data_IF_253549528562
#
_entry.id   IF_253549528562
#
_cell.length_a   1.000
_cell.length_b   1.000
_cell.length_c   1.000
_cell.angle_alpha   90.00
_cell.angle_beta   90.00
_cell.angle_gamma   90.00
#
_symmetry.space_group_name_H-M   'P 1'
#
loop_
_entity.id
_entity.type
_entity.pdbx_description
1 polymer ?
#
# COMPACT_ATOMS: atom_id res chain seq x y z
N UNK A 1 -13.16 23.92 8.81
CA UNK A 1 -12.05 24.74 9.66
C UNK A 1 -11.89 24.20 10.95
N UNK A 2 -13.02 23.22 11.69
CA UNK A 2 -12.30 22.80 13.00
C UNK A 2 -11.22 21.98 13.07
N UNK A 3 -10.77 20.71 12.00
CA UNK A 3 -10.05 20.13 11.97
C UNK A 3 -8.33 20.58 11.20
N UNK A 4 -8.78 21.68 10.60
CA UNK A 4 -7.46 22.71 10.17
C UNK A 4 -6.75 23.30 11.22
N UNK A 5 -8.00 23.61 12.11
CA UNK A 5 -7.02 24.68 13.46
C UNK A 5 -6.64 23.05 14.65
N UNK A 6 -7.42 22.67 14.34
CA UNK A 6 -6.94 21.04 15.13
C UNK A 6 -5.47 20.60 14.67
N UNK A 7 -5.23 20.72 13.68
CA UNK A 7 -4.15 20.12 13.12
C UNK A 7 -3.19 21.46 13.10
N UNK A 8 -3.69 22.41 12.75
CA UNK A 8 -2.35 23.58 13.14
C UNK A 8 -2.04 24.02 14.65
N UNK A 9 -2.87 23.05 15.68
CA UNK A 9 -2.83 23.32 17.01
C UNK A 9 -1.35 22.01 17.08
N UNK A 10 -1.51 20.64 16.98
CA UNK A 10 -0.57 19.98 16.89
C UNK A 10 0.52 19.72 16.20
N UNK A 11 0.50 20.57 15.08
CA UNK A 11 1.97 21.17 14.38
C UNK A 11 2.99 22.42 14.62
N UNK A 12 2.14 22.84 15.96
CA UNK A 12 2.75 24.50 16.22
C UNK A 12 3.16 24.96 15.33
N UNK A 13 4.95 25.37 15.38
CA UNK A 13 5.40 26.64 14.62
C UNK A 13 5.73 25.75 13.79
N UNK A 14 5.77 24.80 13.22
CA UNK A 14 5.96 24.30 11.83
C UNK A 14 4.57 24.37 10.86
N UNK A 15 3.52 24.85 11.33
CA UNK A 15 2.63 25.00 10.83
C UNK A 15 2.30 26.57 10.31
N UNK A 16 3.07 27.30 10.82
CA UNK A 16 3.36 28.88 9.83
C UNK A 16 4.17 28.73 8.38
N UNK A 17 4.27 27.53 8.35
CA UNK A 17 5.11 27.16 7.13
C UNK A 17 4.03 27.26 5.81
N UNK A 18 2.87 25.66 6.48
CA UNK A 18 1.34 25.81 5.27
C UNK A 18 0.68 26.72 5.86
N UNK A 19 0.50 27.12 4.64
CA UNK A 19 -0.80 27.64 3.77
C UNK A 19 -2.39 26.98 3.60
N UNK A 20 -3.27 26.52 4.73
CA UNK A 20 -4.03 25.54 4.31
C UNK A 20 -5.28 26.59 4.05
N UNK A 21 -6.00 26.12 2.77
CA UNK A 21 -7.45 26.18 2.79
C UNK A 21 -8.08 25.02 2.15
N UNK A 22 -9.25 25.30 3.15
CA UNK A 22 -10.47 24.60 3.22
C UNK A 22 -11.40 25.03 2.26
N UNK A 23 -11.84 23.43 1.49
CA UNK A 23 -12.76 23.75 0.33
C UNK A 23 -13.93 22.81 0.72
N UNK A 24 -15.50 22.50 -0.37
CA UNK A 24 -16.20 21.89 0.37
C UNK A 24 -16.17 20.89 -0.75
N UNK A 25 -16.25 19.41 -0.32
CA UNK A 25 -16.05 18.41 -1.34
C UNK A 25 -17.92 18.09 -1.24
N UNK A 26 -18.46 18.18 -0.36
CA UNK A 26 -19.83 17.67 -0.40
C UNK A 26 -20.96 18.50 -1.43
N UNK A 27 -21.13 18.67 -2.25
CA UNK A 27 -22.31 19.22 -3.12
C UNK A 27 -23.31 18.74 -2.95
N UNK A 28 -24.71 19.47 -2.27
CA UNK A 28 -25.96 18.63 -2.48
C UNK A 28 -26.64 17.95 -0.93
N UNK A 29 -25.29 17.71 0.19
CA UNK A 29 -25.73 17.59 1.52
C UNK A 29 -26.63 18.33 1.96
N UNK A 30 -28.17 18.27 1.89
CA UNK A 30 -28.84 18.99 3.02
C UNK A 30 -28.79 18.72 4.81
N UNK A 31 -28.50 19.78 5.33
CA UNK A 31 -28.79 20.10 6.51
C UNK A 31 -30.11 19.26 7.23
N UNK A 32 -30.39 18.89 8.69
CA UNK A 32 -31.98 18.68 9.14
C UNK A 32 -32.22 20.08 8.71
N UNK A 33 -31.63 21.04 8.89
CA UNK A 33 -32.54 22.66 9.20
C UNK A 33 -32.93 22.97 7.93
N UNK A 34 -32.09 22.85 7.10
CA UNK A 34 -32.84 22.83 5.55
C UNK A 34 -33.63 22.18 5.13
N UNK A 35 -33.53 20.95 5.29
CA UNK A 35 -34.65 19.87 4.97
C UNK A 35 -36.17 20.29 5.88
N UNK A 36 -36.15 20.41 7.07
CA UNK A 36 -37.04 20.75 7.66
C UNK A 36 -38.01 22.77 7.07
N UNK A 37 -36.81 23.02 6.42
CA UNK A 37 -37.01 24.82 6.36
C UNK A 37 -36.72 25.46 7.41
N UNK A 38 -36.44 25.32 8.69
CA UNK A 38 -35.56 25.99 9.80
C UNK A 38 -34.50 27.09 9.29
N UNK A 39 -33.86 26.78 7.93
CA UNK A 39 -32.61 27.10 8.16
C UNK A 39 -33.33 28.04 6.87
N UNK A 40 -32.68 29.10 6.89
CA UNK A 40 -32.34 29.69 5.31
C UNK A 40 -31.52 28.98 4.33
N UNK A 41 -31.69 28.84 3.10
CA UNK A 41 -31.22 27.84 2.25
C UNK A 41 -29.95 29.08 1.84
N UNK A 42 -28.89 28.32 2.32
CA UNK A 42 -27.32 28.55 1.77
C UNK A 42 -27.43 29.12 0.09
N UNK A 43 -27.07 29.59 -0.15
CA UNK A 43 -27.07 29.95 -1.78
C UNK A 43 -25.75 28.66 -2.15
N UNK A 44 -26.10 27.28 -2.54
CA UNK A 44 -25.09 26.64 -2.81
C UNK A 44 -24.59 27.17 -4.72
N UNK A 45 -24.53 28.27 -5.23
CA UNK A 45 -23.73 28.50 -6.15
C UNK A 45 -22.59 29.38 -6.32
N UNK A 46 -21.91 29.59 -4.58
CA UNK A 46 -21.02 29.79 -4.27
C UNK A 46 -20.06 28.86 -3.77
N UNK A 47 -20.20 27.65 -4.13
CA UNK A 47 -19.18 26.61 -3.81
C UNK A 47 -18.17 26.47 -4.59
N UNK A 48 -16.98 26.80 -4.17
CA UNK A 48 -15.45 26.50 -5.18
C UNK A 48 -14.93 25.47 -4.90
N UNK A 49 -15.19 25.03 -6.25
CA UNK A 49 -14.36 23.88 -6.39
C UNK A 49 -13.12 23.38 -6.36
N UNK A 50 -12.42 22.34 -5.67
CA UNK A 50 -11.03 21.82 -4.99
C UNK A 50 -9.67 22.74 -6.28
N UNK A 51 -10.48 22.69 -8.29
CA UNK A 51 -10.20 23.30 -8.71
C UNK A 51 -9.72 24.81 -8.62
N UNK A 52 -11.18 25.15 -8.72
CA UNK A 52 -11.28 26.68 -8.55
C UNK A 52 -9.99 27.29 -7.29
N UNK A 53 -10.19 26.56 -6.34
CA UNK A 53 -9.45 26.78 -5.25
C UNK A 53 -7.59 27.01 -4.98
N UNK A 54 -7.29 25.55 -6.35
CA UNK A 54 -6.11 25.54 -7.08
C UNK A 54 -5.65 26.86 -7.88
N UNK A 55 -6.49 27.20 -8.70
CA UNK A 55 -6.43 28.47 -9.38
C UNK A 55 -6.37 29.93 -8.65
N UNK A 56 -6.94 29.71 -7.85
CA UNK A 56 -6.89 30.94 -7.04
C UNK A 56 -5.36 31.13 -6.51
N UNK A 57 -5.43 29.63 -5.62
CA UNK A 57 -4.08 29.75 -5.13
C UNK A 57 -2.66 30.20 -5.99
N UNK A 58 -2.67 29.28 -7.08
CA UNK A 58 -1.29 29.44 -7.47
C UNK A 58 -1.49 30.84 -8.44
N UNK A 59 -2.38 31.75 -8.60
CA UNK A 59 -2.87 32.78 -8.78
C UNK A 59 -2.27 33.71 -7.87
N UNK A 60 -2.77 34.04 -6.55
CA UNK A 60 -2.29 34.79 -5.55
C UNK A 60 -0.92 34.30 -4.87
N UNK A 61 0.00 32.93 -5.48
CA UNK A 61 1.38 33.02 -5.38
C UNK A 61 2.33 33.51 -6.58
N UNK A 62 1.33 33.86 -7.31
CA UNK A 62 2.30 34.51 -8.55
C UNK A 62 3.30 33.14 -9.12
N UNK A 63 2.40 32.07 -9.63
CA UNK A 63 2.89 30.79 -9.87
C UNK A 63 2.56 30.18 -11.32
N UNK A 64 1.27 31.07 -11.72
CA UNK A 64 1.12 31.12 -13.17
C UNK A 64 2.15 30.87 -14.18
N UNK A 65 2.98 31.44 -14.19
CA UNK A 65 3.87 31.79 -15.51
C UNK A 65 5.17 30.89 -15.19
N UNK A 66 5.24 30.00 -13.72
CA UNK A 66 6.35 29.53 -13.39
C UNK A 66 6.23 28.02 -14.00
N UNK A 67 7.49 27.31 -13.34
CA UNK A 67 7.65 25.83 -13.43
C UNK A 67 6.80 25.09 -12.14
N UNK A 68 5.74 24.85 -13.08
CA UNK A 68 5.15 23.67 -12.18
C UNK A 68 5.44 21.83 -12.01
N UNK A 69 5.63 22.19 -11.07
CA UNK A 69 6.24 20.05 -10.85
C UNK A 69 4.56 19.54 -10.68
N UNK A 70 4.50 18.47 -11.15
CA UNK A 70 2.82 17.63 -11.66
C UNK A 70 3.86 16.26 -11.42
N UNK A 71 2.64 15.38 -10.40
CA UNK A 71 3.18 13.69 -10.49
C UNK A 71 2.74 13.12 -11.49
N UNK A 72 2.82 13.43 -12.84
CA UNK A 72 2.20 12.54 -14.57
C UNK A 72 2.22 11.04 -14.09
N UNK A 73 3.50 10.59 -13.22
CA UNK A 73 2.87 8.76 -13.23
C UNK A 73 1.35 8.45 -12.53
N UNK A 74 1.04 9.68 -11.98
CA UNK A 74 -0.65 9.24 -10.92
C UNK A 74 -1.83 10.58 -11.08
N UNK A 75 -1.35 11.51 -12.15
CA UNK A 75 -2.35 12.50 -12.76
C UNK A 75 -3.07 12.46 -13.70
N UNK A 76 -4.25 11.48 -13.73
CA UNK A 76 -5.18 11.46 -15.29
C UNK A 76 -4.66 12.49 -15.95
N UNK A 77 -4.88 12.13 -17.15
CA UNK A 77 -4.88 12.85 -18.64
C UNK A 77 -6.15 14.41 -18.26
N UNK A 78 -7.46 13.99 -18.18
CA UNK A 78 -8.45 15.03 -18.08
C UNK A 78 -7.50 16.62 -17.40
N UNK A 79 -7.10 16.11 -16.23
CA UNK A 79 -7.00 17.09 -15.46
C UNK A 79 -5.51 17.76 -15.73
N UNK A 80 -4.96 17.09 -16.29
CA UNK A 80 -3.37 17.46 -16.65
C UNK A 80 -3.38 18.47 -18.05
N UNK A 81 -4.77 18.21 -18.92
CA UNK A 81 -5.39 19.25 -19.56
C UNK A 81 -5.96 20.31 -19.35
N UNK A 82 -6.72 19.92 -18.47
CA UNK A 82 -7.11 21.14 -17.54
C UNK A 82 -6.16 22.49 -17.05
N UNK A 83 -5.40 21.57 -16.13
CA UNK A 83 -3.83 22.61 -16.01
C UNK A 83 -3.27 23.16 -16.98
N UNK A 84 -3.11 22.44 -18.38
CA UNK A 84 -2.75 23.18 -18.86
C UNK A 84 -3.69 24.59 -19.86
N UNK A 85 -4.74 23.76 -20.32
CA UNK A 85 -5.46 25.12 -20.46
C UNK A 85 -5.76 26.18 -19.37
N UNK A 86 -5.87 25.94 -18.49
CA UNK A 86 -5.54 27.16 -16.99
C UNK A 86 -4.61 27.97 -17.15
N UNK A 87 -3.33 27.34 -16.98
CA UNK A 87 -2.07 28.22 -17.02
C UNK A 87 -1.54 27.79 -18.28
N UNK A 88 -1.53 28.49 -19.14
CA UNK A 88 -0.99 28.29 -20.61
C UNK A 88 0.53 28.66 -20.48
N UNK A 89 0.80 29.43 -20.00
CA UNK A 89 2.22 30.25 -19.59
C UNK A 89 3.26 29.49 -18.42
N UNK A 90 2.64 28.80 -17.86
CA UNK A 90 3.23 27.40 -17.06
C UNK A 90 4.03 26.65 -17.71
N UNK A 91 5.18 25.92 -17.20
CA UNK A 91 5.67 25.13 -17.66
C UNK A 91 5.65 23.86 -16.85
N UNK A 92 4.94 22.54 -17.23
CA UNK A 92 4.95 21.49 -16.63
C UNK A 92 5.89 20.98 -16.74
N UNK A 93 6.48 20.26 -15.66
CA UNK A 93 7.65 19.10 -15.23
C UNK A 93 7.12 18.25 -14.84
N UNK A 94 7.73 16.85 -15.07
CA UNK A 94 7.29 15.68 -14.51
C UNK A 94 8.32 15.68 -12.76
N UNK A 95 7.57 15.33 -11.78
CA UNK A 95 8.61 15.22 -10.82
C UNK A 95 8.30 13.88 -10.16
N UNK A 96 7.54 13.24 -10.74
CA UNK A 96 7.41 11.70 -9.97
C UNK A 96 8.26 10.93 -9.52
N UNK A 97 9.49 11.29 -9.85
CA UNK A 97 10.76 10.64 -9.52
C UNK A 97 11.38 11.49 -8.40
N UNK A 98 11.02 12.43 -8.25
CA UNK A 98 11.42 13.48 -7.03
C UNK A 98 10.77 12.71 -5.92
N UNK A 99 9.41 12.79 -5.90
CA UNK A 99 8.51 11.86 -4.94
C UNK A 99 8.72 10.56 -4.37
N UNK A 100 9.36 9.56 -5.10
CA UNK A 100 9.40 8.73 -5.13
C UNK A 100 11.07 8.62 -4.12
N UNK A 101 12.13 9.60 -4.47
CA UNK A 101 13.07 9.48 -3.66
C UNK A 101 12.67 10.15 -2.82
N UNK A 102 12.15 11.30 -2.35
CA UNK A 102 11.84 11.89 -1.20
C UNK A 102 10.97 11.09 -0.04
N UNK A 103 10.39 10.12 -0.85
CA UNK A 103 9.68 9.00 -0.06
C UNK A 103 10.52 8.05 0.46
N UNK A 104 11.32 7.76 -0.32
CA UNK A 104 12.37 6.21 0.24
C UNK A 104 13.08 6.12 1.45
N UNK A 105 14.00 7.58 1.73
CA UNK A 105 13.79 7.34 3.13
C UNK A 105 12.80 7.54 4.04
N UNK A 106 12.30 7.07 5.25
CA UNK A 106 11.68 7.28 5.99
C UNK A 106 11.75 7.77 7.36
N UNK A 107 11.12 8.55 8.28
CA UNK A 107 11.17 9.14 9.33
C UNK A 107 10.60 8.19 10.04
N UNK A 108 10.72 8.57 11.20
CA UNK A 108 10.86 7.61 12.62
C UNK A 108 9.44 6.87 12.60
N UNK A 109 8.50 7.61 12.54
CA UNK A 109 7.40 7.73 12.80
C UNK A 109 6.50 6.92 11.89
N UNK A 110 6.85 7.23 10.61
CA UNK A 110 6.67 6.22 9.56
C UNK A 110 7.39 4.91 9.57
N UNK A 111 8.72 4.68 10.26
CA UNK A 111 8.93 3.40 10.62
C UNK A 111 8.32 2.15 11.82
N UNK A 112 7.92 3.19 12.68
CA UNK A 112 6.95 2.86 13.85
C UNK A 112 5.42 2.28 12.88
N UNK A 113 4.62 3.05 12.24
CA UNK A 113 4.09 2.78 11.32
C UNK A 113 3.78 1.30 10.78
N UNK A 114 4.70 0.96 9.94
CA UNK A 114 5.47 0.02 9.33
C UNK A 114 5.56 -1.11 10.62
N UNK A 115 6.15 -0.92 11.32
CA UNK A 115 6.21 -2.20 12.75
C UNK A 115 5.36 -2.47 12.94
N UNK A 116 3.73 -1.73 12.97
CA UNK A 116 2.51 -1.34 13.70
C UNK A 116 1.83 -2.76 12.64
N UNK A 117 2.03 -2.19 11.43
CA UNK A 117 1.48 -2.82 10.05
C UNK A 117 1.62 -4.28 9.89
N UNK A 118 3.08 -4.21 10.07
CA UNK A 118 3.82 -5.45 10.20
C UNK A 118 3.33 -6.60 11.17
N UNK A 119 3.30 -6.13 12.44
CA UNK A 119 2.74 -6.90 13.33
C UNK A 119 0.97 -7.59 13.29
N UNK A 120 0.47 -6.85 12.64
CA UNK A 120 -0.72 -6.76 11.96
C UNK A 120 -0.92 -7.82 11.15
N UNK A 121 -0.34 -7.81 10.13
CA UNK A 121 0.14 -8.92 9.00
C UNK A 121 0.70 -10.46 9.67
N UNK A 122 1.41 -10.17 11.10
CA UNK A 122 1.82 -11.71 11.46
C UNK A 122 0.56 -12.08 12.15
N UNK A 123 0.12 -11.23 12.70
CA UNK A 123 -1.05 -11.55 13.35
C UNK A 123 -2.34 -12.42 12.20
N UNK A 124 -2.72 -11.71 11.33
CA UNK A 124 -3.43 -12.24 10.46
C UNK A 124 -2.62 -13.46 10.02
N UNK A 125 -1.55 -13.65 9.52
CA UNK A 125 -0.70 -15.07 9.16
C UNK A 125 -0.72 -16.37 9.76
N UNK A 126 -0.88 -15.64 11.77
CA UNK A 126 -0.81 -16.35 12.63
C UNK A 126 -1.99 -17.41 12.95
N UNK A 127 -3.14 -16.49 12.43
CA UNK A 127 -4.78 -16.72 12.76
C UNK A 127 -4.47 -17.98 11.56
N UNK A 128 -4.07 -18.07 10.35
CA UNK A 128 -4.26 -18.61 8.64
C UNK A 128 -3.47 -19.56 9.25
N UNK A 129 -2.56 -19.34 9.97
CA UNK A 129 -1.68 -20.72 9.90
C UNK A 129 -2.69 -21.82 10.92
N UNK A 130 -2.62 -21.62 11.78
CA UNK A 130 -3.52 -22.75 12.73
C UNK A 130 -5.09 -22.95 12.00
N UNK A 131 -4.99 -22.69 10.62
CA UNK A 131 -6.22 -23.17 10.12
C UNK A 131 -5.56 -24.04 8.74
N UNK A 132 -4.57 -23.72 8.33
CA UNK A 132 -3.88 -24.73 7.54
C UNK A 132 -3.57 -26.37 7.50
N UNK A 133 -4.83 -27.30 6.90
CA UNK A 133 -4.96 -28.22 7.07
C UNK A 133 -5.62 -29.06 5.79
N UNK A 134 -5.29 -30.21 5.96
CA UNK A 134 -6.14 -30.84 4.88
C UNK A 134 -7.93 -30.87 4.71
N UNK A 135 -8.57 -30.64 3.68
CA UNK A 135 -10.07 -30.10 3.65
C UNK A 135 -10.52 -28.73 4.08
N UNK A 136 -9.61 -27.92 3.79
CA UNK A 136 -9.60 -26.36 4.24
C UNK A 136 -9.97 -25.44 3.07
N UNK A 137 -9.98 -25.12 2.80
CA UNK A 137 -10.54 -23.91 1.24
C UNK A 137 -9.69 -22.84 0.85
N UNK A 138 -9.39 -22.37 0.25
CA UNK A 138 -8.12 -21.11 -0.17
C UNK A 138 -9.32 -19.95 0.42
N UNK A 139 -10.17 -19.83 0.02
CA UNK A 139 -11.21 -18.76 0.44
C UNK A 139 -11.06 -18.40 1.60
N UNK A 140 -11.46 -19.57 2.70
CA UNK A 140 -11.88 -19.76 3.91
C UNK A 140 -10.64 -18.91 5.03
N UNK A 141 -9.09 -19.39 4.61
CA UNK A 141 -8.20 -18.30 4.86
C UNK A 141 -7.71 -17.26 4.58
N UNK A 142 -8.19 -16.89 3.47
CA UNK A 142 -8.32 -15.57 3.24
C UNK A 142 -9.22 -14.74 3.30
N UNK A 143 -10.55 -15.31 4.12
CA UNK A 143 -11.35 -14.89 4.74
C UNK A 143 -10.86 -14.76 6.22
N UNK A 144 -10.29 -16.04 6.68
CA UNK A 144 -9.61 -15.55 8.21
C UNK A 144 -8.42 -14.28 8.18
N UNK A 145 -7.98 -14.28 7.34
CA UNK A 145 -6.42 -13.23 7.16
C UNK A 145 -7.57 -11.75 7.18
N UNK A 146 -8.14 -11.56 6.36
CA UNK A 146 -8.79 -10.09 6.18
C UNK A 146 -10.03 -10.06 7.83
N UNK A 147 -10.35 -10.79 8.09
CA UNK A 147 -11.26 -10.80 9.31
C UNK A 147 -10.30 -10.25 10.53
N UNK A 148 -9.19 -11.03 10.18
CA UNK A 148 -8.27 -10.30 11.46
C UNK A 148 -7.63 -9.02 11.20
N UNK A 149 -7.44 -8.30 9.84
CA UNK A 149 -6.81 -7.83 10.21
C UNK A 149 -8.12 -6.40 10.36
N UNK A 150 -9.37 -6.22 9.83
CA UNK A 150 -10.57 -5.66 10.19
C UNK A 150 -10.47 -5.63 11.39
N UNK A 151 -10.66 -6.42 12.22
CA UNK A 151 -10.70 -5.81 13.76
C UNK A 151 -9.58 -5.40 14.30
N UNK A 152 -8.94 -4.95 13.96
CA UNK A 152 -8.19 -3.90 14.13
C UNK A 152 -8.79 -2.64 14.26
N UNK A 153 -9.36 -2.49 13.48
CA UNK A 153 -10.66 -0.97 13.62
C UNK A 153 -9.72 0.12 12.72
N UNK A 154 -8.27 0.05 11.89
CA UNK A 154 -7.97 1.39 11.49
C UNK A 154 -7.13 0.47 10.55
N UNK A 155 -6.90 -0.51 9.64
CA UNK A 155 -6.52 -1.31 9.10
C UNK A 155 -7.49 -2.09 7.94
N UNK A 156 -7.18 -1.93 6.55
CA UNK A 156 -7.62 -2.95 5.64
C UNK A 156 -6.63 -3.64 4.74
N UNK A 157 -6.91 -4.92 5.05
CA UNK A 157 -6.63 -5.94 4.06
C UNK A 157 -6.11 -5.84 2.30
N UNK A 158 -5.22 -5.47 2.27
CA UNK A 158 -4.29 -5.26 0.63
C UNK A 158 -5.67 -6.14 -0.69
N UNK A 159 -5.75 -5.04 -1.82
CA UNK A 159 -6.89 -5.21 -2.14
C UNK A 159 -5.75 -6.69 -3.77
N UNK A 160 -4.77 -7.20 -3.32
CA UNK A 160 -4.41 -8.16 -3.88
C UNK A 160 -3.75 -9.68 -3.12
N UNK A 161 -4.64 -10.21 -3.15
CA UNK A 161 -4.90 -11.31 -1.84
C UNK A 161 -4.52 -12.74 -2.59
N UNK A 162 -3.26 -12.83 -2.83
CA UNK A 162 -2.63 -14.45 -3.39
C UNK A 162 -2.03 -15.84 -3.04
N UNK A 163 -3.02 -16.90 -3.55
CA UNK A 163 -2.89 -17.78 -3.06
C UNK A 163 -2.39 -19.02 -3.86
N UNK A 164 -2.14 -19.83 -3.51
CA UNK A 164 -1.23 -21.29 -4.29
C UNK A 164 -1.57 -22.50 -3.40
N UNK A 165 -2.52 -23.51 -4.11
CA UNK A 165 -2.75 -24.53 -3.16
C UNK A 165 -2.00 -25.93 -4.98
N UNK A 166 -1.39 -26.69 -4.43
CA UNK A 166 -1.46 -27.77 -5.30
C UNK A 166 -0.37 -28.10 -4.84
N UNK A 167 0.00 -29.21 -5.61
CA UNK A 167 1.63 -30.38 -5.69
C UNK A 167 2.68 -29.58 -5.42
N UNK A 168 2.96 -28.73 -6.14
CA UNK A 168 3.98 -27.89 -6.67
C UNK A 168 4.03 -26.76 -5.93
N UNK A 169 3.18 -26.15 -5.53
CA UNK A 169 2.87 -24.59 -5.38
C UNK A 169 3.05 -24.09 -6.13
N UNK A 170 2.70 -24.29 -7.47
CA UNK A 170 3.55 -23.05 -8.67
C UNK A 170 3.15 -21.70 -9.08
N UNK A 171 2.01 -22.07 -8.80
CA UNK A 171 0.60 -21.62 -8.91
C UNK A 171 0.54 -19.93 -7.95
N UNK A 172 0.24 -18.94 -8.64
CA UNK A 172 -0.18 -17.65 -7.60
C UNK A 172 -1.55 -17.13 -8.00
N UNK A 173 -2.66 -16.83 -7.53
CA UNK A 173 -3.97 -16.40 -8.08
C UNK A 173 -4.26 -15.94 -7.29
N UNK A 174 -5.74 -15.44 -7.27
CA UNK A 174 -6.49 -14.96 -6.61
C UNK A 174 -7.10 -16.06 -5.42
N UNK A 175 -7.67 -16.12 -4.37
CA UNK A 175 -8.16 -17.07 -3.58
C UNK A 175 -9.56 -17.70 -4.43
N UNK A 176 -9.63 -19.22 -4.83
CA UNK A 176 -10.22 -19.76 -5.18
C UNK A 176 -10.81 -20.83 -4.21
N UNK A 177 -11.90 -21.68 -4.85
CA UNK A 177 -12.26 -22.74 -4.10
C UNK A 177 -11.50 -24.07 -4.07
N UNK A 178 -10.43 -23.95 -4.51
CA UNK A 178 -9.10 -25.01 -4.07
C UNK A 178 -9.27 -25.50 -2.39
N UNK A 179 -9.08 -26.88 -2.75
CA UNK A 179 -9.22 -27.73 -1.11
C UNK A 179 -7.34 -27.82 -0.77
N UNK A 180 -7.20 -27.71 0.26
CA UNK A 180 -5.79 -28.25 0.75
C UNK A 180 -5.89 -30.00 0.69
N UNK A 181 -4.99 -30.51 0.10
CA UNK A 181 -4.35 -31.57 0.53
C UNK A 181 -3.45 -32.05 1.13
N UNK A 182 -3.35 -33.44 1.29
CA UNK A 182 -2.01 -33.49 2.67
C UNK A 182 -0.91 -33.89 1.97
N UNK A 183 -1.07 -33.65 0.73
CA UNK A 183 0.32 -33.65 -0.50
C UNK A 183 0.58 -32.09 -0.98
N UNK A 184 -0.01 -31.04 -0.41
CA UNK A 184 0.30 -29.97 -1.17
C UNK A 184 1.00 -28.99 -0.56
N UNK A 185 1.69 -28.17 -1.39
CA UNK A 185 2.30 -26.51 -0.90
C UNK A 185 0.94 -25.84 -1.10
N UNK A 186 1.10 -25.17 0.30
CA UNK A 186 0.20 -23.83 0.31
C UNK A 186 1.04 -22.56 0.50
N UNK A 187 0.42 -21.54 -0.51
CA UNK A 187 1.37 -20.65 -0.31
C UNK A 187 0.04 -19.08 -0.14
N UNK A 188 0.30 -18.54 0.50
CA UNK A 188 -0.67 -17.48 0.60
C UNK A 188 0.34 -15.95 1.05
N UNK A 189 0.00 -15.18 -0.06
CA UNK A 189 0.72 -13.78 -0.16
C UNK A 189 -0.54 -12.70 -0.33
N UNK A 190 -0.51 -11.59 1.07
CA UNK A 190 -1.45 -10.50 1.21
C UNK A 190 -0.78 -9.50 2.34
N UNK A 191 -1.24 -8.48 1.99
CA UNK A 191 -0.79 -7.40 2.77
C UNK A 191 -1.66 -7.04 3.12
N UNK A 192 -1.35 -5.70 4.57
CA UNK A 192 -2.33 -4.84 5.42
C UNK A 192 -1.68 -3.15 5.05
N UNK A 193 -3.06 -2.59 4.96
CA UNK A 193 -3.30 -1.00 4.59
C UNK A 193 -3.38 -0.60 5.70
N UNK A 194 -2.69 0.63 5.67
CA UNK A 194 -3.47 1.55 6.79
C UNK A 194 -4.71 2.41 6.11
N UNK A 195 -5.66 2.39 6.61
CA UNK A 195 -6.79 3.01 6.19
C UNK A 195 -6.45 4.35 5.70
N UNK A 196 -6.20 5.39 6.48
CA UNK A 196 -5.71 6.24 6.54
C UNK A 196 -4.64 7.04 5.76
N UNK A 197 -3.52 6.86 5.84
CA UNK A 197 -2.15 6.90 5.40
C UNK A 197 -1.24 6.56 4.32
N UNK A 198 -2.34 5.06 4.29
CA UNK A 198 -1.80 4.38 2.94
C UNK A 198 -0.83 3.55 2.63
N UNK A 199 -0.25 3.65 4.02
CA UNK A 199 0.97 2.58 3.95
C UNK A 199 0.38 1.56 4.02
N UNK A 200 1.56 0.01 3.33
CA UNK A 200 1.23 -1.06 2.90
C UNK A 200 2.32 -1.53 3.42
N UNK A 201 2.04 -3.40 3.85
CA UNK A 201 2.89 -3.99 3.76
C UNK A 201 2.91 -4.98 2.56
N UNK A 202 3.56 -6.36 2.78
CA UNK A 202 4.14 -6.80 1.38
C UNK A 202 4.44 -8.44 1.95
N UNK A 203 3.35 -9.36 2.42
CA UNK A 203 3.82 -10.45 3.06
C UNK A 203 3.71 -11.82 2.67
N UNK A 204 4.39 -12.81 2.51
CA UNK A 204 4.04 -14.19 2.31
C UNK A 204 4.79 -15.63 3.23
N UNK A 205 3.61 -16.29 3.23
CA UNK A 205 3.86 -17.31 3.91
C UNK A 205 4.10 -18.41 3.19
N UNK A 206 4.80 -19.54 3.47
CA UNK A 206 4.37 -20.73 2.67
C UNK A 206 4.33 -22.74 3.84
N UNK A 207 3.40 -23.09 3.64
CA UNK A 207 3.27 -24.43 4.39
C UNK A 207 3.25 -25.58 3.58
N UNK A 208 4.27 -26.66 3.68
CA UNK A 208 4.70 -27.36 3.07
C UNK A 208 3.55 -28.78 3.95
N UNK A 209 2.96 -29.59 2.98
CA UNK A 209 1.64 -30.08 3.86
C UNK A 209 2.88 -31.58 4.16
N UNK A 210 2.40 -32.30 5.24
CA UNK A 210 2.79 -33.64 5.98
C UNK A 210 3.09 -34.42 4.80
N UNK A 211 3.00 -34.81 3.91
CA UNK A 211 3.15 -36.16 2.78
C UNK A 211 3.05 -35.59 1.28
N UNK A 212 3.72 -34.14 1.32
CA UNK A 212 4.01 -33.93 -0.11
C UNK A 212 5.63 -34.38 -0.09
N UNK A 213 6.05 -33.91 -1.06
CA UNK A 213 7.12 -34.47 -1.86
C UNK A 213 8.37 -34.34 -0.73
N UNK A 214 9.36 -35.18 -0.06
CA UNK A 214 10.95 -34.98 0.51
C UNK A 214 11.43 -33.67 0.14
N UNK A 215 11.46 -33.34 -1.15
CA UNK A 215 12.50 -32.50 -1.68
C UNK A 215 11.70 -30.86 -1.45
N UNK A 216 10.38 -30.68 -1.41
CA UNK A 216 9.21 -29.44 -1.16
C UNK A 216 10.18 -28.83 -0.24
N UNK A 217 9.96 -29.87 1.18
CA UNK A 217 10.52 -29.37 2.39
C UNK A 217 11.85 -28.84 2.32
N UNK A 218 12.91 -29.70 1.96
CA UNK A 218 14.50 -29.11 1.55
C UNK A 218 14.52 -27.91 0.61
N UNK A 219 13.27 -27.54 -0.17
CA UNK A 219 13.71 -26.44 -1.50
C UNK A 219 13.36 -25.50 0.05
N UNK A 220 11.77 -25.75 0.35
CA UNK A 220 11.27 -24.59 1.43
C UNK A 220 12.67 -24.16 2.40
N UNK A 221 13.16 -25.06 3.22
CA UNK A 221 14.37 -24.61 4.05
C UNK A 221 15.44 -24.22 3.13
N UNK A 222 16.09 -24.34 2.14
CA UNK A 222 17.09 -23.70 1.37
C UNK A 222 16.52 -22.39 0.77
N UNK A 223 15.43 -21.98 0.22
CA UNK A 223 14.70 -21.09 0.31
C UNK A 223 14.44 -19.69 1.29
N UNK A 224 13.91 -20.44 2.76
CA UNK A 224 14.25 -19.41 4.03
C UNK A 224 15.56 -19.35 4.66
N UNK A 225 16.37 -20.31 4.19
CA UNK A 225 17.86 -19.73 4.60
C UNK A 225 18.73 -18.89 3.70
N UNK A 226 18.29 -18.85 2.27
CA UNK A 226 18.44 -17.59 1.53
C UNK A 226 18.05 -16.48 1.54
N UNK A 227 16.76 -16.23 2.23
CA UNK A 227 16.88 -15.43 2.61
C UNK A 227 17.12 -14.26 4.09
N UNK A 228 17.41 -15.32 5.23
CA UNK A 228 17.91 -14.93 6.36
C UNK A 228 19.55 -14.52 5.89
N UNK A 229 19.62 -15.21 4.90
CA UNK A 229 21.79 -14.56 4.17
C UNK A 229 21.31 -13.68 3.81
N UNK A 230 20.62 -12.89 2.96
CA UNK A 230 20.19 -11.74 2.24
C UNK A 230 19.87 -10.86 3.28
N UNK A 231 18.87 -11.11 4.52
CA UNK A 231 18.37 -9.89 5.47
C UNK A 231 19.67 -9.83 5.94
N UNK A 232 20.75 -10.88 6.52
CA UNK A 232 21.93 -10.59 7.29
C UNK A 232 23.07 -9.54 6.64
N UNK A 233 23.19 -10.09 5.09
CA UNK A 233 23.40 -9.01 3.97
C UNK A 233 23.36 -7.65 4.28
N UNK A 234 22.34 -7.02 4.50
CA UNK A 234 21.60 -5.66 4.24
C UNK A 234 22.37 -4.97 5.01
N UNK A 235 22.91 -3.52 4.47
CA UNK A 235 23.45 -2.93 4.97
C UNK A 235 23.52 -1.77 3.89
N UNK A 236 23.78 -0.34 4.65
CA UNK A 236 23.44 0.77 3.74
C UNK A 236 25.14 0.87 2.66
N UNK A 237 24.81 0.92 1.85
CA UNK A 237 25.83 1.62 0.50
C UNK A 237 25.96 0.06 -0.35
N UNK A 238 25.46 -0.91 0.00
CA UNK A 238 24.99 -2.05 -0.76
C UNK A 238 24.09 -2.06 -1.52
N UNK A 239 24.75 -2.22 -3.23
CA UNK A 239 23.81 -2.39 -4.35
C UNK A 239 22.86 -3.42 -3.84
N UNK A 240 21.55 -3.09 -4.35
CA UNK A 240 20.19 -3.82 -4.32
C UNK A 240 20.25 -5.46 -4.97
N UNK A 241 20.98 -5.04 -6.02
CA UNK A 241 21.58 -6.22 -7.09
C UNK A 241 22.24 -7.23 -6.08
N UNK A 242 23.26 -7.01 -5.23
CA UNK A 242 24.21 -7.75 -4.42
C UNK A 242 23.09 -8.80 -3.20
N UNK A 243 21.90 -7.81 -2.86
CA UNK A 243 21.21 -8.73 -1.65
C UNK A 243 20.62 -9.40 -2.43
N UNK A 244 19.85 -9.44 -3.63
CA UNK A 244 19.23 -10.62 -4.63
C UNK A 244 20.24 -11.44 -5.06
N UNK A 245 21.52 -10.87 -5.47
CA UNK A 245 22.48 -12.21 -5.34
C UNK A 245 22.76 -13.30 -4.48
N UNK A 246 23.00 -12.82 -3.13
CA UNK A 246 23.35 -13.51 -2.45
C UNK A 246 22.17 -14.41 -1.99
N UNK A 247 20.84 -14.13 -2.22
CA UNK A 247 19.97 -15.20 -2.10
C UNK A 247 19.91 -16.43 -3.16
N UNK A 248 19.86 -15.33 -4.44
CA UNK A 248 19.51 -16.36 -5.50
C UNK A 248 20.80 -17.46 -5.94
N UNK A 249 21.97 -17.26 -5.57
CA UNK A 249 23.06 -17.84 -5.72
C UNK A 249 23.23 -18.79 -5.07
N UNK A 250 22.77 -18.73 -2.98
CA UNK A 250 22.69 -19.95 -2.37
C UNK A 250 21.63 -21.08 -2.72
N UNK A 251 20.16 -20.33 -3.50
CA UNK A 251 19.40 -21.44 -3.95
C UNK A 251 19.69 -21.99 -4.97
N UNK A 252 20.63 -21.17 -6.04
CA UNK A 252 21.21 -21.94 -7.40
C UNK A 252 21.63 -23.14 -7.11
N UNK A 253 23.04 -22.97 -6.48
CA UNK A 253 24.09 -23.80 -5.71
C UNK A 253 23.49 -25.09 -6.10
N UNK A 254 22.07 -25.86 -5.10
CA UNK A 254 21.46 -26.84 -4.95
C UNK A 254 20.43 -27.16 -5.93
N UNK A 255 19.63 -25.87 -6.96
CA UNK A 255 18.51 -25.79 -7.20
C UNK A 255 19.00 -24.89 -8.84
N UNK A 256 20.18 -25.81 -9.55
CA UNK A 256 20.05 -24.93 -11.02
C UNK A 256 19.42 -24.45 -11.63
N UNK A 257 18.00 -25.14 -12.07
CA UNK A 257 17.12 -24.64 -12.47
C UNK A 257 16.01 -23.21 -11.90
N UNK A 258 16.25 -23.30 -10.44
CA UNK A 258 15.96 -21.98 -10.17
C UNK A 258 15.74 -20.99 -10.57
N UNK A 259 14.61 -20.10 -11.02
CA UNK A 259 14.34 -19.12 -11.26
C UNK A 259 13.74 -17.91 -10.58
N UNK A 260 13.87 -16.62 -10.30
CA UNK A 260 13.20 -15.59 -9.98
C UNK A 260 13.45 -14.32 -10.28
N UNK A 261 12.61 -13.43 -10.28
CA UNK A 261 12.61 -12.26 -11.20
C UNK A 261 12.91 -10.98 -9.71
N UNK A 262 12.76 -11.74 -8.91
CA UNK A 262 13.01 -10.71 -7.31
C UNK A 262 13.14 -11.55 -6.15
N UNK A 263 13.82 -10.56 -4.77
CA UNK A 263 14.13 -11.83 -3.68
C UNK A 263 13.00 -11.47 -2.60
N UNK A 264 11.57 -10.84 -3.09
CA UNK A 264 10.35 -10.21 -2.36
C UNK A 264 9.55 -11.99 -2.09
#
# INVERSE_FOLDING_TARGET
EKRVREQKERLGEEASEFVVRPYDTWVGVKTWDEITGAAKTVDKQSMESSFDMLKKMVRDMDLAHKKLGVELAYLNVPYFRQLQETFPEAEFVDISSMFVLARSVKAEDEIQMFRTLCRIADEGFYQVSRMVRPGVREREMADCFRQSVIATGFCVPSSWSMFSTGPSGARLTLPEDGIIESTHVVKYDAGVNAEFDFYTTDTSRAWVMKDAAPELFRLKDRLYEGQRRMIAAARPGLPVCELFRTAYEYVKEQYPCYRRGHCG
#
